data_IF_210614115202
#
_entry.id   IF_210614115202
#
_cell.length_a   1.000
_cell.length_b   1.000
_cell.length_c   1.000
_cell.angle_alpha   90.00
_cell.angle_beta   90.00
_cell.angle_gamma   90.00
#
_symmetry.space_group_name_H-M   'P 1'
#
loop_
_entity.id
_entity.type
_entity.pdbx_description
1 polymer ?
#
# COMPACT_ATOMS: atom_id res chain seq x y z
N UNK A 1 1.94 -8.98 15.82
CA UNK A 1 2.18 -8.01 14.07
C UNK A 1 1.54 -6.85 13.93
N UNK A 2 1.97 -5.99 14.35
CA UNK A 2 1.29 -4.97 15.07
C UNK A 2 1.53 -3.18 14.45
N UNK A 3 2.15 -3.30 13.07
CA UNK A 3 2.82 -2.33 12.19
C UNK A 3 1.77 -1.77 11.14
N UNK A 4 0.52 -1.57 10.76
CA UNK A 4 -0.02 -1.44 10.29
C UNK A 4 -1.05 -0.26 10.79
N UNK A 5 -1.17 -0.32 11.79
CA UNK A 5 -2.13 1.21 12.80
C UNK A 5 -1.29 1.40 12.97
N UNK A 6 -1.83 2.90 11.73
CA UNK A 6 -2.23 4.30 11.73
C UNK A 6 -1.09 5.21 13.28
N UNK A 7 0.02 5.46 13.41
CA UNK A 7 -0.15 6.48 14.00
C UNK A 7 0.71 7.41 13.64
N UNK A 8 1.46 7.88 12.04
CA UNK A 8 1.50 9.00 11.27
C UNK A 8 0.29 9.82 10.57
N UNK A 9 -0.70 9.04 10.63
CA UNK A 9 -2.29 9.58 10.25
C UNK A 9 -2.49 10.39 11.25
N UNK A 10 -2.98 9.87 12.50
CA UNK A 10 -3.57 10.65 13.59
C UNK A 10 -2.77 11.99 13.76
N UNK A 11 -1.35 11.76 13.60
CA UNK A 11 -0.48 12.94 13.64
C UNK A 11 -1.28 14.56 13.03
N UNK A 12 -1.78 14.00 11.82
CA UNK A 12 -2.70 15.31 11.07
C UNK A 12 -4.03 15.15 10.98
N UNK A 13 -4.42 14.33 11.67
CA UNK A 13 -6.15 14.91 12.02
C UNK A 13 -7.18 13.68 10.73
N UNK A 14 -6.16 13.00 10.11
CA UNK A 14 -6.73 11.95 9.03
C UNK A 14 -7.12 10.39 9.80
N UNK A 15 -8.50 10.22 10.13
CA UNK A 15 -9.06 8.72 10.30
C UNK A 15 -8.46 7.71 8.50
N UNK A 16 -7.89 7.08 8.63
CA UNK A 16 -7.57 6.31 7.17
C UNK A 16 -8.75 5.38 7.41
N UNK A 17 -8.71 4.87 6.08
CA UNK A 17 -10.17 4.09 6.50
C UNK A 17 -9.48 2.54 6.76
N UNK A 18 -9.78 1.61 7.47
CA UNK A 18 -9.63 0.40 7.87
C UNK A 18 -9.57 -0.75 6.62
N UNK A 19 -9.26 -0.19 5.54
CA UNK A 19 -9.37 -1.05 4.41
C UNK A 19 -8.10 -1.61 4.32
N UNK A 20 -8.42 -3.19 3.60
CA UNK A 20 -7.18 -3.86 3.18
C UNK A 20 -6.52 -3.47 1.90
N UNK A 21 -7.81 -3.07 1.28
CA UNK A 21 -7.48 -2.59 -0.49
C UNK A 21 -6.43 -1.13 -0.53
N UNK A 22 -5.38 -1.92 -0.91
CA UNK A 22 -4.22 -0.69 -1.53
C UNK A 22 -4.28 0.07 -2.47
N UNK A 23 -5.04 -0.04 -3.34
CA UNK A 23 -5.45 0.77 -4.62
C UNK A 23 -6.80 1.71 -3.52
N UNK A 24 -7.30 2.12 -2.74
CA UNK A 24 -8.19 2.55 -2.09
C UNK A 24 -7.56 3.96 -0.84
N UNK A 25 -6.59 2.82 -0.55
CA UNK A 25 -5.57 3.57 0.21
C UNK A 25 -4.64 5.06 -0.69
N UNK A 26 -4.21 4.31 -1.99
CA UNK A 26 -3.58 5.11 -2.23
C UNK A 26 -4.94 5.94 -3.76
N UNK A 27 -6.21 5.69 -3.28
CA UNK A 27 -7.25 6.63 -3.77
C UNK A 27 -7.14 7.72 -2.78
N UNK A 28 -6.88 7.36 -1.26
CA UNK A 28 -7.18 8.69 -0.28
C UNK A 28 -5.76 9.48 -0.44
N UNK A 29 -5.05 8.62 -0.90
CA UNK A 29 -3.70 9.61 -0.68
C UNK A 29 -3.52 10.80 -1.63
N UNK A 30 -3.82 10.23 -3.06
CA UNK A 30 -3.90 11.18 -4.00
C UNK A 30 -4.71 12.31 -3.80
N UNK A 31 -6.03 12.02 -3.22
CA UNK A 31 -6.84 13.17 -2.31
C UNK A 31 -6.07 14.39 -1.48
N UNK A 32 -5.29 13.71 -1.00
CA UNK A 32 -4.17 14.87 0.11
C UNK A 32 -3.17 15.03 -0.45
N UNK A 33 -2.36 14.32 -1.50
CA UNK A 33 -0.95 14.67 -1.82
C UNK A 33 -0.69 13.94 -3.04
N UNK A 34 0.59 14.26 -3.66
CA UNK A 34 0.94 14.22 -4.62
C UNK A 34 0.09 13.51 -5.93
N UNK A 35 -0.86 14.21 -6.32
CA UNK A 35 -2.25 13.78 -6.98
C UNK A 35 -1.68 13.11 -8.37
N UNK A 36 -0.99 13.71 -9.10
CA UNK A 36 -0.31 12.78 -10.42
C UNK A 36 0.74 12.26 -10.24
N UNK A 37 1.35 12.15 -9.89
CA UNK A 37 2.63 11.18 -9.06
C UNK A 37 1.75 9.87 -8.27
N UNK A 38 0.97 10.02 -7.81
CA UNK A 38 0.47 8.63 -6.91
C UNK A 38 -0.76 7.96 -8.21
N UNK A 39 -1.57 9.34 -8.61
CA UNK A 39 -2.20 8.77 -9.94
C UNK A 39 -1.68 7.50 -10.91
N UNK A 40 -0.34 8.44 -11.34
CA UNK A 40 0.25 7.42 -12.81
C UNK A 40 1.30 6.27 -12.08
N UNK A 41 1.52 6.54 -10.29
CA UNK A 41 2.07 5.13 -10.33
C UNK A 41 0.84 4.16 -10.06
N UNK A 42 -0.30 4.25 -9.42
CA UNK A 42 -1.48 3.56 -9.62
C UNK A 42 -2.12 2.70 -11.00
N UNK A 43 -2.07 3.85 -11.69
CA UNK A 43 -2.36 3.35 -13.29
C UNK A 43 -0.81 2.34 -13.92
N UNK A 44 0.14 2.82 -13.56
CA UNK A 44 1.60 2.06 -14.03
C UNK A 44 1.46 1.07 -13.51
N UNK A 45 0.97 0.82 -12.68
CA UNK A 45 1.47 -0.39 -11.73
C UNK A 45 0.04 -1.25 -10.97
N UNK A 46 -1.11 -0.86 -12.51
CA UNK A 46 -2.27 -1.35 -11.76
C UNK A 46 -2.93 -3.13 -11.59
N UNK A 47 -2.18 -3.79 -12.86
CA UNK A 47 -2.30 -5.30 -12.32
C UNK A 47 -1.58 -5.76 -11.13
N UNK A 48 -0.38 -5.29 -11.00
CA UNK A 48 0.58 -5.96 -9.37
C UNK A 48 -0.37 -5.12 -8.41
N UNK A 49 -0.93 -3.86 -8.43
CA UNK A 49 -1.16 -3.93 -7.41
C UNK A 49 -2.69 -4.54 -6.91
N UNK A 50 -3.33 -4.96 -8.01
CA UNK A 50 -4.44 -6.20 -7.87
C UNK A 50 -3.77 -7.70 -7.49
N UNK A 51 -2.86 -7.93 -7.61
CA UNK A 51 -1.98 -8.92 -7.44
C UNK A 51 -1.75 -8.92 -5.87
N UNK A 52 -0.91 -7.80 -5.21
CA UNK A 52 -1.01 -7.75 -4.30
C UNK A 52 -2.49 -7.50 -3.17
N UNK A 53 -3.76 -7.27 -3.93
CA UNK A 53 -4.20 -7.21 -2.57
C UNK A 53 -5.22 -8.69 -2.94
N UNK A 54 -4.79 -9.29 -4.05
CA UNK A 54 -5.06 -10.37 -3.99
C UNK A 54 -4.29 -11.55 -3.19
N UNK A 55 -3.15 -11.44 -2.94
CA UNK A 55 -2.05 -12.48 -2.38
C UNK A 55 -2.35 -11.67 -0.79
N UNK A 56 -2.63 -10.81 -0.31
CA UNK A 56 -3.40 -10.59 0.53
C UNK A 56 -4.73 -11.09 1.47
N UNK A 57 -5.45 -10.88 0.32
CA UNK A 57 -6.91 -11.85 0.76
C UNK A 57 -7.01 -13.23 0.54
N UNK A 58 -6.23 -13.81 -0.39
CA UNK A 58 -6.25 -15.28 -0.46
C UNK A 58 -5.39 -15.57 0.56
N UNK A 59 -4.16 -15.14 1.00
CA UNK A 59 -3.24 -15.85 2.15
C UNK A 59 -4.17 -15.84 3.36
N UNK A 60 -4.88 -15.14 3.44
CA UNK A 60 -5.58 -15.18 4.87
C UNK A 60 -6.61 -16.22 4.98
N UNK A 61 -7.53 -16.61 3.73
CA UNK A 61 -8.20 -17.75 3.67
C UNK A 61 -8.18 -18.56 2.51
N UNK A 62 -7.19 -18.83 2.46
CA UNK A 62 -7.22 -19.92 1.46
C UNK A 62 -5.68 -20.65 1.42
N UNK A 63 -5.04 -21.68 0.91
CA UNK A 63 -3.61 -22.20 0.63
C UNK A 63 -4.03 -22.12 -0.88
N UNK A 64 -3.38 -20.89 -1.25
CA UNK A 64 -3.33 -20.39 -2.39
C UNK A 64 -1.42 -20.96 -2.59
N UNK A 65 -1.40 -21.53 -3.58
CA UNK A 65 -0.12 -21.52 -4.58
C UNK A 65 0.20 -20.21 -4.87
N UNK A 66 1.01 -19.58 -4.31
CA UNK A 66 1.13 -18.43 -4.86
C UNK A 66 2.65 -18.63 -5.74
N UNK A 67 3.07 -18.28 -6.65
CA UNK A 67 4.23 -18.81 -7.22
C UNK A 67 5.22 -17.83 -6.90
N UNK A 68 6.81 -18.38 -7.16
CA UNK A 68 7.79 -17.27 -6.19
C UNK A 68 7.72 -15.95 -7.31
N UNK A 69 7.41 -16.81 -8.60
CA UNK A 69 7.13 -15.09 -9.36
C UNK A 69 6.60 -14.24 -8.59
N UNK A 70 5.13 -14.62 -8.61
CA UNK A 70 3.82 -13.98 -8.42
C UNK A 70 4.70 -12.79 -6.65
N UNK A 71 4.82 -13.87 -5.62
CA UNK A 71 5.73 -13.69 -4.56
C UNK A 71 6.80 -12.48 -4.83
N UNK A 72 7.72 -12.56 -5.72
CA UNK A 72 8.87 -11.47 -5.74
C UNK A 72 7.94 -10.15 -6.67
N UNK A 73 6.90 -10.79 -7.34
CA UNK A 73 6.82 -9.40 -7.63
C UNK A 73 5.64 -8.63 -6.63
N UNK A 74 5.45 -8.80 -5.98
CA UNK A 74 3.90 -8.76 -4.58
C UNK A 74 5.20 -8.19 -3.72
N UNK A 75 6.24 -8.52 -3.13
CA UNK A 75 7.57 -8.36 -2.80
C UNK A 75 7.99 -7.01 -3.28
N UNK A 76 8.58 -6.82 -4.37
CA UNK A 76 8.88 -5.50 -5.20
C UNK A 76 7.76 -4.41 -5.16
N UNK A 77 6.33 -4.81 -6.00
CA UNK A 77 5.15 -3.27 -5.37
C UNK A 77 4.81 -3.00 -4.66
N UNK A 78 5.52 -3.69 -3.15
CA UNK A 78 4.92 -3.11 -1.69
C UNK A 78 6.30 -2.35 -1.17
N UNK A 79 7.53 -2.86 -1.88
CA UNK A 79 8.38 -1.70 -1.28
C UNK A 79 8.36 -0.32 -2.30
N UNK A 80 7.94 -0.44 -3.75
CA UNK A 80 7.67 0.78 -4.24
C UNK A 80 6.56 1.63 -3.79
N UNK A 81 5.51 0.93 -2.83
CA UNK A 81 4.54 1.43 -2.47
C UNK A 81 5.03 2.44 -1.28
N UNK A 82 5.89 1.46 -0.50
CA UNK A 82 6.85 1.66 0.90
C UNK A 82 7.33 3.22 0.65
N UNK A 83 8.26 3.20 -0.59
CA UNK A 83 9.10 4.41 -1.33
C UNK A 83 8.33 5.39 -1.23
N UNK A 84 7.24 5.35 -1.92
CA UNK A 84 6.11 6.46 -2.69
C UNK A 84 5.29 7.23 -1.24
N UNK A 85 5.24 6.35 -0.02
CA UNK A 85 4.73 6.61 0.87
C UNK A 85 5.84 7.58 1.91
N UNK A 86 7.10 7.07 1.94
CA UNK A 86 8.15 7.50 2.65
C UNK A 86 8.55 9.25 1.64
N UNK A 87 8.44 9.03 0.45
CA UNK A 87 8.80 10.29 -0.51
C UNK A 87 7.29 11.45 0.11
N UNK A 88 6.47 11.18 0.46
CA UNK A 88 5.23 12.28 1.10
C UNK A 88 5.63 12.22 2.18
N UNK A 89 5.37 11.07 3.28
CA UNK A 89 6.04 11.74 4.94
C UNK A 89 6.99 11.54 5.40
N UNK A 90 8.32 11.49 4.54
CA UNK A 90 9.41 11.23 5.14
C UNK A 90 9.95 10.19 6.19
N UNK A 91 10.99 10.31 6.81
CA UNK A 91 11.14 9.06 7.56
C UNK A 91 10.14 9.23 9.10
N UNK A 92 9.16 10.41 9.45
CA UNK A 92 8.16 9.86 10.05
C UNK A 92 7.63 9.15 10.36
N UNK A 93 7.01 8.23 9.05
CA UNK A 93 6.13 7.59 8.70
C UNK A 93 6.43 6.14 9.42
N UNK A 94 7.76 5.72 10.15
CA UNK A 94 8.28 4.92 10.80
C UNK A 94 8.96 4.96 11.91
N UNK A 95 9.09 6.16 12.63
CA UNK A 95 9.62 6.01 14.05
C UNK A 95 8.49 5.68 15.14
N UNK A 96 9.18 4.41 15.42
CA UNK A 96 8.48 3.51 16.12
C UNK A 96 9.68 2.55 17.21
#
# INVERSE_FOLDING_TARGET
>A
MQCVNCITCFAKGYSFPETHEIRRLLGVLSSITLKDEVQNFVKSRRGELILLENARTRGQYLSYGLSREDAEICLNTAREVIDLVRKVWGDEWCSG
#
